data_IF_774577712223
#
_entry.id   IF_774577712223
#
_cell.length_a   1.000
_cell.length_b   1.000
_cell.length_c   1.000
_cell.angle_alpha   90.00
_cell.angle_beta   90.00
_cell.angle_gamma   90.00
#
_symmetry.space_group_name_H-M   'P 1'
#
loop_
_entity.id
_entity.type
_entity.pdbx_description
1 polymer ?
#
# COMPACT_ATOMS: atom_id res chain seq x y z
N UNK A 1 6.04 25.03 -0.64
CA UNK A 1 5.74 23.75 -1.52
C UNK A 1 5.62 22.49 -1.10
N UNK A 2 4.46 21.82 -1.35
CA UNK A 2 4.58 20.53 -0.69
C UNK A 2 5.63 19.99 -1.48
N UNK A 3 5.75 19.01 -1.15
CA UNK A 3 6.60 17.61 -1.52
C UNK A 3 6.16 17.04 -1.96
N UNK A 4 6.29 16.17 -3.34
CA UNK A 4 5.14 15.72 -4.30
C UNK A 4 5.54 13.97 -3.92
N UNK A 5 4.32 13.40 -4.26
CA UNK A 5 4.38 12.18 -3.50
C UNK A 5 5.52 11.18 -4.00
N UNK A 6 6.25 11.78 -5.41
CA UNK A 6 7.66 11.02 -6.13
C UNK A 6 8.48 11.16 -4.78
N UNK A 7 8.22 12.62 -4.70
CA UNK A 7 9.86 12.98 -4.11
C UNK A 7 9.30 12.41 -2.47
N UNK A 8 8.57 11.80 -1.68
CA UNK A 8 8.44 11.47 -0.72
C UNK A 8 8.45 10.02 -0.33
N UNK A 9 8.17 9.16 -1.59
CA UNK A 9 8.30 7.94 -1.68
C UNK A 9 9.78 7.70 -2.36
N UNK A 10 10.19 8.51 -2.91
CA UNK A 10 11.76 8.36 -3.58
C UNK A 10 13.12 8.74 -2.22
N UNK A 11 12.45 9.53 -1.28
CA UNK A 11 13.42 9.57 -0.37
C UNK A 11 13.25 8.59 0.75
N UNK A 12 13.61 9.62 2.31
CA UNK A 12 14.05 8.61 3.13
C UNK A 12 12.67 7.35 3.85
N UNK A 13 11.39 7.74 3.30
CA UNK A 13 10.04 6.57 3.50
C UNK A 13 10.39 5.83 2.37
N UNK A 14 10.54 6.00 0.96
CA UNK A 14 11.02 4.70 0.28
C UNK A 14 12.16 3.94 0.96
N UNK A 15 13.24 4.22 0.64
CA UNK A 15 14.21 4.10 1.36
C UNK A 15 14.19 3.09 3.04
N UNK A 16 13.39 3.50 3.70
CA UNK A 16 12.94 2.83 4.72
C UNK A 16 12.40 1.64 4.29
N UNK A 17 11.63 1.45 3.56
CA UNK A 17 10.55 0.40 3.06
C UNK A 17 11.32 -0.56 2.15
N UNK A 18 12.13 -0.33 1.27
CA UNK A 18 13.38 -1.09 0.97
C UNK A 18 14.34 -1.84 1.99
N UNK A 19 14.44 -0.96 2.83
CA UNK A 19 15.55 -1.91 4.32
C UNK A 19 14.27 -2.91 4.91
N UNK A 20 12.96 -2.61 4.96
CA UNK A 20 12.17 -3.24 6.01
C UNK A 20 10.96 -4.43 4.71
N UNK A 21 11.44 -4.35 3.62
CA UNK A 21 10.87 -5.05 2.69
C UNK A 21 10.03 -6.40 2.89
N UNK A 22 10.44 -7.04 3.38
CA UNK A 22 10.28 -8.45 3.79
C UNK A 22 9.09 -8.32 5.07
N UNK A 23 9.33 -7.72 5.84
CA UNK A 23 8.60 -7.69 6.84
C UNK A 23 6.79 -6.89 6.63
N UNK A 24 7.23 -5.73 6.24
CA UNK A 24 6.29 -5.08 5.70
C UNK A 24 5.10 -5.93 4.38
N UNK A 25 5.96 -6.88 3.84
CA UNK A 25 5.38 -7.77 2.87
C UNK A 25 4.54 -8.65 4.01
N UNK A 26 5.18 -9.73 4.97
CA UNK A 26 4.88 -10.65 5.85
C UNK A 26 3.37 -10.07 6.57
N UNK A 27 3.57 -8.34 6.92
CA UNK A 27 2.27 -7.65 7.41
C UNK A 27 1.69 -7.59 6.82
N UNK A 28 1.44 -7.31 5.81
CA UNK A 28 0.67 -6.43 4.62
C UNK A 28 -0.18 -7.74 3.82
N UNK A 29 0.92 -8.45 3.65
CA UNK A 29 -0.05 -9.90 2.54
C UNK A 29 -1.07 -10.33 2.86
N UNK A 30 -1.43 -10.71 4.08
CA UNK A 30 -2.73 -11.52 4.55
C UNK A 30 -4.05 -10.00 4.07
N UNK A 31 -3.79 -8.85 4.32
CA UNK A 31 -4.53 -7.91 3.91
C UNK A 31 -4.75 -7.62 1.88
N UNK A 32 -3.61 -7.77 1.29
CA UNK A 32 -3.62 -7.77 0.13
C UNK A 32 -3.98 -9.09 -0.31
N UNK A 33 -4.26 -10.05 -0.23
CA UNK A 33 -4.43 -11.72 -0.35
C UNK A 33 -5.91 -11.61 -0.80
N UNK A 34 -6.80 -10.79 -0.17
CA UNK A 34 -8.64 -10.90 -0.14
C UNK A 34 -8.86 -10.33 -1.21
N UNK A 35 -7.93 -9.45 -1.63
CA UNK A 35 -8.17 -8.30 -2.68
C UNK A 35 -7.56 -8.81 -4.10
N UNK A 36 -6.33 -9.51 -4.26
CA UNK A 36 -6.00 -10.33 -5.47
C UNK A 36 -6.70 -11.51 -5.47
N UNK A 37 -7.28 -12.26 -4.49
CA UNK A 37 -7.98 -13.24 -4.86
C UNK A 37 -9.49 -13.15 -5.82
N UNK A 38 -9.73 -11.54 -5.36
CA UNK A 38 -11.34 -11.07 -6.02
C UNK A 38 -10.73 -11.10 -7.43
N UNK A 39 -10.22 -11.37 -8.00
CA UNK A 39 -9.82 -10.80 -9.54
C UNK A 39 -9.77 -12.09 -10.38
N UNK A 40 -10.01 -13.21 -9.26
CA UNK A 40 -9.64 -14.61 -10.00
C UNK A 40 -8.72 -14.68 -11.13
N UNK A 41 -7.45 -14.26 -11.21
CA UNK A 41 -6.41 -14.34 -12.18
C UNK A 41 -6.22 -15.59 -12.48
N UNK A 42 -5.98 -15.50 -13.92
CA UNK A 42 -5.26 -16.75 -14.58
C UNK A 42 -4.73 -16.60 -15.94
N UNK A 43 -4.40 -17.47 -17.08
CA UNK A 43 -3.82 -17.16 -18.11
C UNK A 43 -4.48 -17.47 -19.04
N UNK A 44 -4.59 -16.53 -20.16
CA UNK A 44 -3.24 -15.51 -20.56
C UNK A 44 -3.46 -13.99 -20.02
N UNK A 45 -3.86 -13.48 -18.71
CA UNK A 45 -3.89 -12.56 -18.51
C UNK A 45 -3.18 -11.38 -18.37
N UNK A 46 -3.20 -10.31 -19.27
CA UNK A 46 -2.14 -8.89 -18.82
C UNK A 46 -2.60 -8.22 -17.55
N UNK A 47 -2.10 -8.11 -16.17
CA UNK A 47 -2.26 -7.60 -15.08
C UNK A 47 -1.50 -6.33 -14.68
N UNK A 48 -1.92 -5.06 -14.63
CA UNK A 48 -1.41 -4.12 -14.08
C UNK A 48 -1.31 -4.26 -12.39
N UNK A 49 -0.09 -3.89 -11.56
CA UNK A 49 0.20 -3.89 -10.16
C UNK A 49 0.23 -2.27 -9.89
N UNK A 50 -0.70 -1.23 -9.55
CA UNK A 50 -0.28 -0.29 -9.05
C UNK A 50 -0.20 0.15 -7.72
N UNK A 51 1.44 0.76 -7.46
CA UNK A 51 2.16 1.30 -6.36
C UNK A 51 2.56 -0.02 -6.06
N UNK A 52 3.40 -1.00 -6.94
CA UNK A 52 3.81 -2.25 -6.78
C UNK A 52 4.94 -2.44 -5.70
N UNK A 53 5.64 -1.58 -4.90
CA UNK A 53 6.43 -1.20 -3.99
C UNK A 53 8.13 -2.00 -4.16
N UNK A 54 8.37 -3.02 -3.89
CA UNK A 54 9.39 -3.80 -4.19
C UNK A 54 8.76 -5.03 -4.26
N UNK A 55 7.83 -5.15 -5.12
CA UNK A 55 7.48 -6.21 -6.20
C UNK A 55 6.99 -7.42 -5.71
N UNK A 56 6.52 -7.91 -4.21
CA UNK A 56 6.17 -9.32 -4.00
C UNK A 56 4.69 -9.16 -4.59
N UNK A 57 4.19 -8.39 -4.97
CA UNK A 57 2.84 -8.67 -5.69
C UNK A 57 3.01 -8.74 -6.80
N UNK A 58 3.42 -8.05 -7.32
CA UNK A 58 3.32 -8.18 -9.36
C UNK A 58 4.45 -9.71 -9.00
N UNK A 59 4.90 -10.23 -8.37
CA UNK A 59 5.44 -11.32 -9.03
C UNK A 59 4.77 -12.62 -8.41
N UNK A 60 3.66 -12.24 -7.85
CA UNK A 60 2.45 -13.67 -7.17
C UNK A 60 1.46 -13.38 -8.29
N UNK A 61 1.20 -12.07 -8.68
CA UNK A 61 0.62 -12.30 -10.50
C UNK A 61 1.25 -12.82 -11.30
N UNK A 62 2.05 -12.48 -11.65
CA UNK A 62 3.45 -12.81 -12.54
C UNK A 62 2.89 -14.92 -12.50
N UNK A 63 2.76 -15.08 -11.18
CA UNK A 63 2.82 -16.50 -11.36
C UNK A 63 1.58 -17.17 -11.67
N UNK A 64 0.60 -16.05 -10.80
CA UNK A 64 -0.77 -16.84 -11.57
C UNK A 64 -1.32 -16.83 -12.76
N UNK A 65 -0.58 -15.58 -13.31
CA UNK A 65 -1.19 -15.38 -15.17
C UNK A 65 -0.52 -16.48 -15.83
N UNK A 66 0.69 -17.04 -15.53
CA UNK A 66 1.71 -18.45 -16.18
C UNK A 66 0.07 -18.92 -16.93
N UNK A 67 0.81 -19.82 -18.06
CA UNK A 67 2.03 -19.44 -19.05
C UNK A 67 1.88 -18.28 -19.64
N UNK A 68 0.72 -17.87 -20.69
CA UNK A 68 0.81 -16.85 -20.96
C UNK A 68 0.48 -15.23 -20.79
N UNK A 69 -0.10 -15.03 -19.78
CA UNK A 69 0.22 -14.07 -19.47
C UNK A 69 1.13 -13.25 -18.75
N UNK A 70 1.21 -11.59 -18.31
CA UNK A 70 2.29 -11.19 -17.84
C UNK A 70 1.66 -9.92 -16.75
N UNK A 71 2.89 -9.66 -15.92
CA UNK A 71 2.49 -8.80 -15.13
C UNK A 71 3.53 -7.71 -15.03
N UNK A 72 2.91 -6.29 -14.89
CA UNK A 72 3.55 -4.85 -14.56
C UNK A 72 3.41 -3.98 -13.73
N UNK A 73 4.66 -4.05 -12.82
CA UNK A 73 4.24 -3.50 -11.67
C UNK A 73 4.51 -2.00 -11.87
N UNK A 74 3.35 -0.93 -11.54
CA UNK A 74 4.26 0.30 -11.42
C UNK A 74 4.59 1.00 -10.38
N UNK A 75 5.47 2.18 -10.10
CA UNK A 75 6.11 2.62 -8.97
C UNK A 75 6.22 4.08 -9.06
N UNK A 76 5.74 5.03 -8.34
CA UNK A 76 6.65 6.20 -8.34
C UNK A 76 8.12 6.54 -7.65
N UNK A 77 8.07 5.34 -6.64
CA UNK A 77 9.35 4.92 -6.03
C UNK A 77 10.29 4.57 -6.36
N UNK A 78 11.01 5.30 -7.33
CA UNK A 78 12.39 4.85 -7.74
C UNK A 78 13.15 3.31 -6.77
N UNK A 79 13.70 4.04 -6.08
CA UNK A 79 14.32 3.19 -4.82
C UNK A 79 13.36 1.94 -4.88
N UNK A 80 12.36 1.93 -5.05
CA UNK A 80 11.47 0.70 -4.54
C UNK A 80 11.49 -0.27 -5.99
N UNK A 81 11.44 0.51 -6.71
CA UNK A 81 11.11 -0.29 -8.33
C UNK A 81 12.66 -0.91 -8.81
N UNK A 82 13.84 -0.25 -8.27
CA UNK A 82 14.99 -0.64 -8.58
C UNK A 82 15.38 -1.92 -7.68
N UNK A 83 14.77 -1.99 -6.17
CA UNK A 83 14.65 -3.50 -5.54
C UNK A 83 13.67 -4.39 -6.48
N UNK A 84 12.85 -4.02 -6.91
CA UNK A 84 11.89 -5.11 -7.76
C UNK A 84 12.25 -5.53 -8.81
N UNK A 85 13.42 -4.78 -9.56
CA UNK A 85 14.38 -5.10 -10.47
C UNK A 85 15.36 -6.10 -10.51
N UNK A 86 15.59 -5.80 -9.18
CA UNK A 86 16.46 -6.65 -8.48
C UNK A 86 16.18 -8.10 -8.40
N UNK A 87 15.40 -8.00 -7.64
CA UNK A 87 14.51 -9.34 -7.68
C UNK A 87 14.26 -10.47 -8.68
N UNK A 88 13.85 -9.73 -9.52
CA UNK A 88 13.81 -10.55 -10.66
C UNK A 88 15.21 -11.18 -11.36
N UNK A 89 16.11 -11.18 -11.04
CA UNK A 89 17.63 -12.16 -10.95
C UNK A 89 17.29 -12.90 -10.17
N UNK A 90 17.14 -13.00 -9.25
CA UNK A 90 16.92 -14.24 -8.34
C UNK A 90 15.65 -15.42 -8.10
N UNK A 91 15.07 -14.34 -9.28
CA UNK A 91 13.42 -15.33 -9.32
C UNK A 91 13.49 -15.92 -11.08
N UNK A 92 13.54 -17.76 -11.06
CA UNK A 92 13.27 -18.34 -11.36
C UNK A 92 11.48 -18.08 -12.07
N UNK A 93 12.03 -18.30 -13.06
CA UNK A 93 10.63 -18.33 -14.39
C UNK A 93 9.76 -16.29 -14.06
N UNK A 94 10.11 -15.82 -13.76
CA UNK A 94 9.82 -13.83 -14.11
C UNK A 94 9.56 -13.79 -15.29
N UNK A 95 10.25 -14.07 -16.37
CA UNK A 95 10.69 -13.32 -17.61
C UNK A 95 9.09 -12.86 -18.08
N UNK A 96 8.10 -12.98 -17.81
CA UNK A 96 6.41 -12.15 -17.50
C UNK A 96 6.39 -11.28 -16.66
N UNK A 97 7.21 -10.91 -16.57
CA UNK A 97 7.41 -9.75 -15.04
C UNK A 97 8.04 -8.27 -15.49
N UNK A 98 7.33 -7.42 -15.52
CA UNK A 98 8.56 -6.27 -15.74
C UNK A 98 8.05 -5.09 -14.17
N UNK A 99 8.89 -4.19 -14.14
CA UNK A 99 8.22 -3.43 -13.29
C UNK A 99 9.19 -1.77 -14.10
N UNK A 100 7.79 -0.68 -13.66
CA UNK A 100 8.17 0.52 -14.27
C UNK A 100 8.02 1.72 -13.14
N UNK A 101 9.19 2.26 -13.33
CA UNK A 101 8.97 3.73 -12.17
C UNK A 101 8.27 4.42 -12.93
N UNK A 102 6.77 4.94 -12.69
CA UNK A 102 5.89 6.03 -13.48
C UNK A 102 4.68 6.21 -12.41
N UNK A 103 3.92 7.28 -12.68
CA UNK A 103 2.98 8.11 -12.05
C UNK A 103 2.05 7.90 -13.19
N UNK A 104 1.25 7.33 -12.43
CA UNK A 104 -0.02 6.97 -13.14
C UNK A 104 -0.80 8.25 -13.06
N UNK A 105 -1.05 9.19 -12.45
CA UNK A 105 -1.46 10.89 -12.23
C UNK A 105 -0.97 11.95 -13.53
N UNK A 106 0.59 11.38 -14.34
CA UNK A 106 0.95 11.81 -14.96
C UNK A 106 1.51 11.36 -16.39
N UNK A 107 1.93 10.27 -16.15
CA UNK A 107 2.35 9.49 -17.31
C UNK A 107 1.39 8.67 -18.09
N UNK A 108 1.37 8.05 -19.08
CA UNK A 108 0.57 7.32 -20.38
C UNK A 108 0.78 5.69 -19.31
N UNK A 109 -0.68 4.70 -18.99
CA UNK A 109 0.19 3.47 -19.35
C UNK A 109 -0.29 2.46 -20.69
N UNK A 110 0.21 1.81 -20.55
CA UNK A 110 0.33 1.17 -22.06
C UNK A 110 -0.14 0.03 -21.98
N UNK A 111 -1.55 0.08 -21.87
CA UNK A 111 -2.61 -0.94 -21.70
C UNK A 111 -2.51 -1.54 -23.41
N UNK A 112 -3.40 -2.71 -23.28
CA UNK A 112 -4.71 -2.94 -22.49
C UNK A 112 -4.20 -3.98 -21.70
N UNK A 113 -5.29 -3.76 -20.66
CA UNK A 113 -4.69 -4.72 -19.06
C UNK A 113 -5.92 -5.33 -19.11
N UNK A 114 -6.35 -6.71 -18.87
CA UNK A 114 -7.30 -7.28 -18.29
C UNK A 114 -7.96 -7.09 -16.80
N UNK A 115 -6.25 -6.81 -16.35
CA UNK A 115 -7.02 -6.52 -14.18
C UNK A 115 -6.40 -5.43 -13.97
N UNK A 116 -6.25 -5.11 -13.41
CA UNK A 116 -5.58 -3.82 -12.59
C UNK A 116 -5.50 -4.30 -11.01
N UNK A 117 -4.86 -4.28 -10.22
CA UNK A 117 -4.36 -4.71 -8.67
C UNK A 117 -4.14 -3.05 -7.89
N UNK A 118 -3.91 -3.15 -6.72
CA UNK A 118 -3.54 -2.33 -6.07
C UNK A 118 -3.43 -3.25 -4.71
N UNK A 119 -2.19 -3.31 -3.59
CA UNK A 119 -1.75 -3.64 -2.37
C UNK A 119 -1.24 -1.99 -1.41
N UNK A 120 -2.53 -1.28 -1.55
CA UNK A 120 -2.70 0.31 -0.38
C UNK A 120 -1.69 0.90 -1.16
N UNK A 121 -1.27 0.54 -2.32
CA UNK A 121 -0.87 1.93 -2.96
C UNK A 121 -1.71 3.04 -3.39
N UNK A 122 -2.80 2.92 -3.89
CA UNK A 122 -4.15 4.08 -4.40
C UNK A 122 -4.36 4.76 -2.84
N UNK A 123 -3.88 4.60 -2.21
CA UNK A 123 -4.52 5.58 -1.34
C UNK A 123 -3.52 7.11 -0.98
N UNK A 124 -2.40 7.28 -1.78
CA UNK A 124 -1.62 7.82 -1.86
C UNK A 124 -1.33 9.30 -3.09
N UNK A 125 -2.47 8.64 -3.76
CA UNK A 125 -3.04 9.52 -5.17
C UNK A 125 -3.48 10.77 -4.58
N UNK A 126 -2.87 12.00 -5.21
CA UNK A 126 -3.05 13.34 -4.74
C UNK A 126 -4.28 13.86 -6.13
N UNK A 127 -4.58 13.02 -6.66
CA UNK A 127 -5.68 12.92 -7.59
C UNK A 127 -6.26 12.03 -8.14
N UNK A 128 -6.83 11.56 -7.05
CA UNK A 128 -7.41 10.19 -7.49
C UNK A 128 -8.14 9.68 -8.70
N UNK A 129 -9.49 10.45 -9.02
CA UNK A 129 -9.79 10.79 -9.87
C UNK A 129 -8.93 10.56 -11.05
N UNK A 130 -8.11 11.26 -11.25
CA UNK A 130 -7.68 11.38 -12.49
C UNK A 130 -6.70 10.01 -12.48
N UNK A 131 -6.13 9.79 -11.93
CA UNK A 131 -5.30 8.02 -11.63
C UNK A 131 -6.26 7.32 -11.82
N UNK A 132 -7.37 6.83 -11.29
CA UNK A 132 -8.21 6.18 -11.67
C UNK A 132 -9.10 6.13 -13.04
N UNK A 133 -8.86 7.20 -13.59
CA UNK A 133 -9.58 7.86 -14.95
C UNK A 133 -8.77 7.16 -15.92
N UNK A 134 -7.01 7.14 -15.48
CA UNK A 134 -6.12 6.56 -16.59
C UNK A 134 -6.37 5.04 -16.59
N UNK A 135 -6.01 4.53 -15.64
CA UNK A 135 -6.05 3.03 -14.93
C UNK A 135 -7.29 2.14 -15.90
N UNK A 136 -8.35 2.91 -15.32
CA UNK A 136 -9.53 2.60 -16.35
C UNK A 136 -9.30 2.40 -17.81
N UNK A 137 -8.61 3.60 -18.30
CA UNK A 137 -8.61 4.12 -19.74
C UNK A 137 -7.35 2.70 -19.94
N UNK A 138 -6.79 2.27 -19.50
CA UNK A 138 -5.90 1.35 -19.81
C UNK A 138 -6.28 -0.02 -19.68
N UNK A 139 -7.53 -0.54 -19.24
CA UNK A 139 -8.08 -1.45 -19.45
C UNK A 139 -9.08 -1.94 -20.74
N UNK A 140 -8.88 -3.24 -20.61
CA UNK A 140 -9.98 -3.91 -21.07
C UNK A 140 -11.29 -3.35 -21.48
N UNK A 141 -12.19 -3.12 -22.00
CA UNK A 141 -13.58 -3.41 -22.12
C UNK A 141 -14.41 -4.78 -21.14
N UNK A 142 -14.51 -4.41 -20.27
CA UNK A 142 -15.19 -5.32 -19.01
C UNK A 142 -13.95 -5.53 -18.42
N UNK A 143 -12.68 -5.17 -18.55
CA UNK A 143 -11.69 -5.33 -17.78
C UNK A 143 -11.91 -5.25 -15.86
N UNK A 144 -10.90 -5.61 -14.85
CA UNK A 144 -11.35 -5.72 -13.55
C UNK A 144 -10.08 -4.79 -12.88
N UNK A 145 -11.28 -4.31 -11.78
CA UNK A 145 -9.83 -3.37 -10.57
C UNK A 145 -9.87 -4.06 -9.41
N UNK A 146 -9.55 -4.53 -8.88
CA UNK A 146 -9.52 -4.77 -7.02
C UNK A 146 -8.54 -4.18 -6.59
N UNK A 147 -8.73 -3.92 -4.99
CA UNK A 147 -7.54 -3.01 -4.22
C UNK A 147 -8.29 -3.35 -3.12
N UNK A 148 -7.25 -3.28 -1.95
CA UNK A 148 -7.51 -3.21 -0.60
C UNK A 148 -6.79 -1.80 -0.15
N UNK A 149 -7.45 -0.82 0.55
CA UNK A 149 -6.99 0.14 1.60
C UNK A 149 -7.48 0.38 2.60
N UNK A 150 -6.85 0.83 3.61
CA UNK A 150 -7.70 1.37 5.15
C UNK A 150 -8.70 1.69 4.98
N UNK A 151 -9.69 1.41 6.03
CA UNK A 151 -10.78 1.67 6.89
C UNK A 151 -10.51 2.83 7.69
N UNK A 152 -11.32 3.31 8.33
CA UNK A 152 -11.17 4.40 9.06
C UNK A 152 -9.97 4.69 10.16
N UNK A 153 -9.14 5.61 10.76
CA UNK A 153 -8.16 5.26 11.82
C UNK A 153 -8.64 4.59 13.01
N UNK A 154 -9.68 5.12 13.67
CA UNK A 154 -10.56 4.03 14.47
C UNK A 154 -10.08 2.66 14.44
N UNK A 155 -10.25 2.14 13.47
CA UNK A 155 -10.37 0.46 13.21
C UNK A 155 -8.60 -0.16 12.57
N UNK A 156 -7.51 0.58 12.83
CA UNK A 156 -6.35 0.79 12.87
C UNK A 156 -5.48 0.89 13.69
N UNK A 157 -5.59 0.52 14.71
CA UNK A 157 -4.57 0.73 15.68
C UNK A 157 -3.19 0.43 15.94
N UNK A 158 -2.98 -0.48 14.67
CA UNK A 158 -1.72 -0.96 14.45
C UNK A 158 -0.45 0.02 13.45
N UNK A 159 -1.42 1.38 13.15
CA UNK A 159 -1.29 2.40 12.87
C UNK A 159 -1.22 3.69 13.82
N UNK A 160 -2.28 3.95 14.60
CA UNK A 160 -2.60 4.57 15.36
C UNK A 160 -2.12 4.87 16.65
N UNK A 161 -1.78 3.49 16.93
CA UNK A 161 -1.17 3.31 18.94
C UNK A 161 0.02 3.66 18.89
N UNK A 162 0.99 3.33 17.95
CA UNK A 162 2.59 3.69 18.16
C UNK A 162 2.93 4.67 17.39
N UNK A 163 1.97 5.18 16.31
CA UNK A 163 2.03 6.66 15.62
C UNK A 163 1.80 7.90 17.04
N UNK A 164 0.81 7.55 17.64
CA UNK A 164 0.10 8.68 18.34
C UNK A 164 1.00 8.89 19.48
N UNK A 165 1.45 7.76 19.96
CA UNK A 165 2.73 7.07 21.31
C UNK A 165 3.88 8.19 20.84
N UNK A 166 4.22 8.18 19.68
CA UNK A 166 5.03 8.68 19.41
C UNK A 166 4.99 10.08 19.28
N UNK A 167 3.98 10.39 18.25
CA UNK A 167 4.16 12.07 18.15
C UNK A 167 3.76 13.14 19.53
N UNK A 168 3.40 12.30 20.35
CA UNK A 168 3.08 12.32 21.80
C UNK A 168 4.43 12.99 22.30
N UNK A 169 5.32 12.67 22.07
CA UNK A 169 6.87 13.07 22.62
C UNK A 169 7.48 14.34 21.50
N UNK A 170 6.99 14.43 20.38
CA UNK A 170 7.60 14.63 19.20
C UNK A 170 6.75 16.24 19.03
N UNK A 171 5.81 16.42 20.15
CA UNK A 171 4.96 17.64 20.10
C UNK A 171 3.85 17.74 19.15
N UNK A 172 3.47 16.80 19.07
CA UNK A 172 2.21 16.24 18.02
C UNK A 172 2.78 16.31 16.38
N UNK A 173 1.85 16.12 15.76
CA UNK A 173 1.63 16.60 14.12
C UNK A 173 0.13 17.05 14.06
N UNK A 174 -0.01 17.71 13.16
CA UNK A 174 -1.67 17.93 12.66
C UNK A 174 -2.42 17.21 11.98
N UNK A 175 -3.20 16.58 11.83
CA UNK A 175 -4.10 15.45 11.74
C UNK A 175 -4.50 15.64 9.65
N UNK A 176 -3.56 15.30 9.33
CA UNK A 176 -4.36 15.53 7.87
C UNK A 176 -5.91 15.51 7.50
N UNK A 177 -6.28 16.46 6.75
CA UNK A 177 -7.45 16.47 6.74
C UNK A 177 -8.44 15.60 6.16
N UNK A 178 -9.56 15.09 5.74
CA UNK A 178 -10.27 14.13 5.29
C UNK A 178 -10.13 13.80 3.60
N UNK A 179 -9.52 12.63 3.54
CA UNK A 179 -9.30 12.61 1.72
C UNK A 179 -7.88 12.79 1.54
N UNK A 180 -7.07 14.03 2.16
CA UNK A 180 -5.84 13.92 1.58
C UNK A 180 -5.09 12.58 1.65
N UNK A 181 -3.98 12.88 0.83
CA UNK A 181 -3.45 11.63 0.55
C UNK A 181 -2.61 11.41 1.73
N UNK A 182 -2.62 9.93 1.68
CA UNK A 182 -2.29 8.78 2.94
C UNK A 182 -2.90 7.67 3.62
N UNK A 183 -2.38 7.31 4.36
CA UNK A 183 -3.21 5.84 4.55
C UNK A 183 -4.64 5.63 4.73
N UNK A 184 -5.17 6.78 5.55
CA UNK A 184 -6.86 6.81 5.41
C UNK A 184 -7.44 7.78 4.28
N UNK A 185 -6.92 8.06 3.22
CA UNK A 185 -7.65 8.52 2.02
C UNK A 185 -9.17 8.37 1.80
N UNK A 186 -8.52 6.97 1.63
CA UNK A 186 -10.08 5.92 1.40
C UNK A 186 -10.96 5.24 2.64
N UNK A 187 -10.70 6.07 3.72
CA UNK A 187 -11.22 5.33 4.82
C UNK A 187 -12.68 5.65 4.93
N UNK A 188 -13.36 6.19 4.02
CA UNK A 188 -15.01 6.52 4.11
C UNK A 188 -15.11 5.82 2.61
N UNK A 189 -16.01 4.25 2.57
CA UNK A 189 -16.05 3.69 1.49
C UNK A 189 -17.02 4.38 0.57
N UNK A 190 -18.26 5.20 1.27
CA UNK A 190 -18.79 6.31 0.02
C UNK A 190 -17.99 7.04 -0.64
N UNK A 191 -16.84 7.33 -0.11
CA UNK A 191 -15.58 8.16 -0.82
C UNK A 191 -15.14 7.23 -2.26
N UNK A 192 -14.80 5.89 -1.85
CA UNK A 192 -14.40 5.23 -2.49
C UNK A 192 -15.34 5.46 -3.76
N UNK A 193 -16.19 4.70 -3.30
CA UNK A 193 -17.83 4.83 -4.79
C UNK A 193 -16.89 5.48 -5.72
N UNK A 194 -17.61 7.60 -4.61
CA UNK A 194 -17.69 8.02 -5.58
C UNK A 194 -16.53 8.45 -6.49
N UNK A 195 -15.59 7.86 -5.98
CA UNK A 195 -13.90 8.45 -6.63
C UNK A 195 -14.22 7.36 -8.00
N UNK A 196 -14.58 5.92 -8.03
CA UNK A 196 -14.35 5.40 -9.12
C UNK A 196 -15.46 5.73 -9.80
N UNK A 197 -16.62 5.77 -9.43
CA UNK A 197 -18.03 5.97 -10.65
C UNK A 197 -17.73 7.56 -11.17
N UNK A 198 -16.93 8.41 -10.51
CA UNK A 198 -16.95 9.79 -11.55
C UNK A 198 -15.66 9.36 -12.55
N UNK A 199 -14.63 8.56 -11.73
CA UNK A 199 -13.01 7.46 -12.89
C UNK A 199 -14.36 7.06 -13.88
N UNK A 200 -15.28 6.90 -13.92
CA UNK A 200 -16.00 6.02 -14.86
C UNK A 200 -16.08 4.32 -14.75
N UNK A 201 -15.81 4.08 -13.85
CA UNK A 201 -15.65 2.41 -13.70
C UNK A 201 -17.19 1.87 -13.28
N UNK A 202 -17.98 1.10 -12.96
CA UNK A 202 -19.07 0.15 -12.89
C UNK A 202 -19.00 -1.08 -11.87
N UNK A 203 -20.32 -1.24 -11.18
CA UNK A 203 -20.13 -2.40 -10.22
C UNK A 203 -19.40 -2.14 -9.01
N UNK A 204 -19.22 -1.00 -9.04
CA UNK A 204 -18.23 -0.58 -7.57
C UNK A 204 -18.96 -1.78 -6.08
N UNK A 205 -18.25 -2.24 -5.73
CA UNK A 205 -17.86 -2.79 -4.38
C UNK A 205 -17.38 -2.59 -3.43
N UNK A 206 -17.44 -2.12 -1.71
CA UNK A 206 -16.65 -2.03 -1.02
C UNK A 206 -17.09 -2.83 0.15
N UNK A 207 -16.22 -3.97 0.68
CA UNK A 207 -16.56 -5.01 1.62
C UNK A 207 -15.74 -4.83 2.41
N UNK A 208 -15.91 -5.09 4.11
CA UNK A 208 -14.83 -5.30 5.11
C UNK A 208 -13.74 -6.37 4.77
N UNK A 209 -12.78 -6.12 5.00
CA UNK A 209 -11.59 -6.89 4.63
C UNK A 209 -11.00 -7.70 5.38
N UNK A 210 -10.05 -8.23 5.66
CA UNK A 210 -8.94 -8.84 6.88
C UNK A 210 -8.70 -7.35 7.75
N UNK A 211 -8.78 -7.67 8.91
CA UNK A 211 -8.99 -6.64 10.36
C UNK A 211 -8.06 -6.89 11.45
N UNK A 212 -7.09 -7.42 11.15
CA UNK A 212 -5.41 -8.33 12.41
C UNK A 212 -4.24 -8.06 11.25
N UNK A 213 -3.31 -7.56 12.01
CA UNK A 213 -2.21 -7.69 11.38
C UNK A 213 -1.00 -8.56 13.06
N UNK A 214 -0.09 -9.25 12.57
CA UNK A 214 1.07 -9.21 13.67
C UNK A 214 2.24 -8.60 12.84
N UNK A 215 2.55 -7.64 13.48
CA UNK A 215 3.71 -6.72 13.61
C UNK A 215 5.11 -7.57 14.33
N UNK A 216 4.91 -8.29 14.56
CA UNK A 216 6.10 -9.50 14.97
C UNK A 216 6.01 -9.94 16.44
N UNK A 217 7.27 -10.66 16.36
CA UNK A 217 7.25 -11.38 17.93
C UNK A 217 8.05 -10.46 18.97
N UNK A 218 7.23 -10.37 20.53
CA UNK A 218 7.46 -9.50 21.43
C UNK A 218 8.47 -9.72 21.99
N UNK A 219 9.76 -10.38 22.13
CA UNK A 219 10.75 -10.15 21.92
C UNK A 219 11.94 -9.74 21.83
N UNK A 220 11.68 -8.89 20.54
CA UNK A 220 11.78 -7.86 19.82
C UNK A 220 10.60 -6.83 19.78
N UNK A 221 10.73 -6.39 20.75
CA UNK A 221 9.17 -5.54 20.60
C UNK A 221 9.94 -3.79 20.15
N UNK A 222 11.04 -3.62 20.69
CA UNK A 222 11.92 -2.79 20.28
C UNK A 222 12.17 -2.34 18.88
N UNK A 223 12.68 -3.31 18.17
CA UNK A 223 12.83 -3.57 16.01
C UNK A 223 11.61 -3.59 16.09
N UNK A 224 10.61 -4.45 16.81
CA UNK A 224 9.02 -4.13 15.47
C UNK A 224 8.23 -2.57 15.67
N UNK A 225 8.87 -1.66 17.00
CA UNK A 225 8.43 -0.79 17.43
C UNK A 225 8.65 0.50 16.37
N UNK A 226 10.10 0.45 15.69
CA UNK A 226 10.94 0.93 15.15
C UNK A 226 10.76 1.40 13.50
N UNK A 227 10.55 -0.31 13.09
CA UNK A 227 9.90 -0.48 12.15
C UNK A 227 8.45 -0.35 11.78
N UNK A 228 7.54 -0.37 12.82
CA UNK A 228 6.03 -0.12 12.70
C UNK A 228 6.50 1.96 12.48
N UNK A 229 7.12 2.54 13.31
CA UNK A 229 7.39 4.07 12.94
C UNK A 229 7.67 4.37 12.12
N UNK A 230 8.89 4.03 11.48
CA UNK A 230 9.49 4.58 10.41
C UNK A 230 8.47 3.51 9.27
N UNK A 231 7.29 2.91 8.61
CA UNK A 231 6.30 3.05 8.05
C UNK A 231 5.56 3.96 8.16
N UNK A 232 5.50 4.82 8.59
CA UNK A 232 4.28 6.04 8.61
C UNK A 232 5.79 7.09 8.47
N UNK A 233 5.16 8.13 7.16
CA UNK A 233 5.86 9.08 6.79
C UNK A 233 5.65 10.17 7.66
N UNK A 234 4.70 10.16 8.47
CA UNK A 234 4.49 11.40 9.21
C UNK A 234 5.57 11.33 10.49
N UNK A 235 5.49 10.31 11.19
CA UNK A 235 6.65 9.40 12.43
C UNK A 235 7.73 10.06 11.95
N UNK A 236 8.35 9.30 10.61
CA UNK A 236 9.56 9.71 10.06
C UNK A 236 10.40 11.12 10.09
N UNK A 237 9.15 11.65 9.30
CA UNK A 237 9.56 13.70 9.59
C UNK A 237 9.21 13.98 10.77
N UNK A 238 8.74 13.73 11.75
CA UNK A 238 8.58 14.11 13.10
C UNK A 238 9.91 13.79 13.58
N UNK A 239 10.71 12.23 13.64
CA UNK A 239 11.31 12.10 14.01
C UNK A 239 12.59 12.78 13.96
N UNK A 240 12.64 13.37 12.33
CA UNK A 240 13.91 14.17 11.91
C UNK A 240 13.98 15.33 12.16
N UNK A 241 12.59 15.61 12.32
CA UNK A 241 12.95 17.16 12.97
C UNK A 241 13.40 17.37 14.46
N UNK A 242 13.26 16.22 15.44
CA UNK A 242 13.26 15.99 16.40
C UNK A 242 14.28 15.06 17.45
N UNK A 243 15.73 15.22 16.75
CA UNK A 243 16.33 14.10 17.06
C UNK A 243 16.32 13.60 18.45
N UNK A 244 16.72 14.62 19.22
CA UNK A 244 17.21 14.31 20.27
C UNK A 244 16.18 13.93 21.69
N UNK A 245 14.43 14.17 20.81
CA UNK A 245 13.43 13.24 21.73
C UNK A 245 13.10 12.00 20.52
N UNK A 246 13.95 11.52 19.74
CA UNK A 246 13.37 10.05 19.20
C UNK A 246 13.79 9.09 20.10
N UNK A 247 14.40 8.62 21.13
CA UNK A 247 14.83 7.46 21.31
C UNK A 247 13.02 7.76 22.96
N UNK A 248 12.33 8.65 23.12
CA UNK A 248 11.92 8.77 23.95
C UNK A 248 10.71 8.52 23.12
N UNK A 249 10.24 9.05 21.92
CA UNK A 249 9.10 8.78 21.10
C UNK A 249 8.97 7.57 20.86
N UNK A 250 10.06 6.31 20.43
CA UNK A 250 10.35 5.28 20.38
C UNK A 250 9.85 4.29 21.72
N UNK A 251 10.49 4.46 22.64
CA UNK A 251 10.13 4.10 24.16
C UNK A 251 8.60 4.07 24.67
N UNK A 252 8.05 5.12 24.36
CA UNK A 252 6.75 5.72 24.54
C UNK A 252 5.84 4.46 23.25
N UNK A 253 6.24 4.55 22.08
CA UNK A 253 5.13 3.68 20.99
C UNK A 253 5.44 2.36 21.58
N UNK A 254 6.58 1.83 21.96
CA UNK A 254 7.07 0.40 22.62
C UNK A 254 6.22 0.33 23.64
N UNK A 255 6.42 0.96 24.79
CA UNK A 255 5.11 1.00 25.46
C UNK A 255 3.70 0.52 25.49
N UNK A 256 3.40 1.53 24.62
CA UNK A 256 2.13 1.08 23.99
C UNK A 256 1.73 -0.04 23.01
N UNK A 257 2.57 -0.12 22.55
CA UNK A 257 2.29 -1.69 21.85
C UNK A 257 2.83 -3.00 22.28
N UNK A 258 3.60 -2.81 23.65
CA UNK A 258 3.58 -3.53 24.72
C UNK A 258 1.95 -4.25 25.51
N UNK A 259 1.02 -3.68 25.66
CA UNK A 259 -0.41 -3.49 25.92
C UNK A 259 -1.09 -4.64 24.95
N UNK A 260 -0.64 -5.13 23.64
CA UNK A 260 -1.28 -5.68 22.07
C UNK A 260 0.02 -6.97 22.15
N UNK A 261 0.37 -7.85 23.62
CA UNK A 261 1.10 -8.58 23.01
C UNK A 261 0.21 -9.98 23.27
N UNK A 262 0.25 -10.62 22.34
CA UNK A 262 -0.80 -12.10 23.10
C UNK A 262 -0.18 -13.18 22.26
N UNK A 263 -0.34 -14.26 23.18
CA UNK A 263 0.86 -15.23 22.68
C UNK A 263 2.41 -14.92 21.69
N UNK A 264 2.92 -14.01 22.64
CA UNK A 264 4.62 -13.90 22.30
C UNK A 264 4.78 -12.95 21.28
N UNK A 265 3.32 -12.59 20.53
CA UNK A 265 3.55 -11.57 19.19
C UNK A 265 2.58 -10.25 19.08
N UNK A 266 2.89 -9.08 18.89
CA UNK A 266 2.43 -8.36 18.62
C UNK A 266 1.48 -7.78 17.90
N UNK A 267 -0.03 -8.45 18.29
CA UNK A 267 -1.06 -8.40 17.74
C UNK A 267 -1.90 -7.03 17.65
N UNK A 268 -2.45 -6.62 16.58
CA UNK A 268 -3.35 -5.19 16.64
C UNK A 268 -4.46 -5.26 15.38
N UNK A 269 -5.43 -4.69 15.55
CA UNK A 269 -6.85 -4.50 14.52
C UNK A 269 -5.93 -3.66 13.05
N UNK A 270 -5.99 -4.00 11.86
CA UNK A 270 -5.69 -3.60 10.84
C UNK A 270 -7.50 -2.95 9.91
N UNK A 271 -8.20 -2.71 10.15
CA UNK A 271 -9.70 -2.71 9.17
C UNK A 271 -9.03 -2.52 8.01
N UNK A 272 -9.83 -3.08 7.14
CA UNK A 272 -9.75 -2.43 5.72
C UNK A 272 -10.81 -2.60 4.33
N UNK A 273 -10.86 -1.92 3.71
CA UNK A 273 -11.97 -2.37 2.90
C UNK A 273 -11.25 -3.18 1.31
N UNK A 274 -12.01 -4.22 0.85
CA UNK A 274 -12.00 -4.86 -0.59
C UNK A 274 -12.38 -4.01 -1.45
N UNK A 275 -11.95 -3.55 -2.19
CA UNK A 275 -12.93 -3.07 -3.47
C UNK A 275 -12.71 -3.56 -4.75
N UNK A 276 -13.71 -3.70 -4.99
CA UNK A 276 -13.89 -4.42 -6.56
C UNK A 276 -14.69 -2.90 -7.65
N UNK A 277 -14.14 -3.29 -8.79
CA UNK A 277 -14.80 -2.48 -9.96
C UNK A 277 -14.45 -3.18 -11.21
N UNK A 278 -15.30 -2.61 -12.00
CA UNK A 278 -15.31 -3.10 -14.19
C UNK A 278 -15.61 -1.59 -14.71
N UNK A 279 -14.41 -1.98 -15.59
CA UNK A 279 -14.36 -0.80 -16.94
C UNK A 279 -15.37 -1.30 -17.78
N UNK A 280 -16.39 -0.35 -17.84
CA UNK A 280 -17.73 -0.46 -19.22
C UNK A 280 -16.99 -1.62 -20.11
N UNK A 281 -18.33 -2.58 -19.87
CA UNK A 281 -18.51 -3.17 -21.36
C UNK A 281 -18.57 -2.15 -22.86
N UNK A 282 -18.83 -2.48 -23.94
CA UNK A 282 -18.98 -2.40 -25.04
C UNK A 282 -19.85 -2.21 -25.44
#
# INVERSE_FOLDING_TARGET
>A
MSASQADLWSGPVGQSWVRNALAYDTILEPLGRAALDRLDLGPPQRVLDIGCGTGTTTLEIGRRVRPDGSAVGVDVSRPMVECAQARLVDEADAENVEFLTLDVESEPLLGPFDAAFSRMGVMFFDRPEVAFSAVRAALEPGGRLAFVCFAAPAANPFITVPTGAALARLGGAPMPPPGAPGPFSFADPERVRTVLESAGFESVTVDPGPDEVTLGPADRLEEVTRRALEQNPQTMMAMAAHPDARDSAVAAAASALGDHVTDGEVRLSAGTWVVEARAPGV
#
